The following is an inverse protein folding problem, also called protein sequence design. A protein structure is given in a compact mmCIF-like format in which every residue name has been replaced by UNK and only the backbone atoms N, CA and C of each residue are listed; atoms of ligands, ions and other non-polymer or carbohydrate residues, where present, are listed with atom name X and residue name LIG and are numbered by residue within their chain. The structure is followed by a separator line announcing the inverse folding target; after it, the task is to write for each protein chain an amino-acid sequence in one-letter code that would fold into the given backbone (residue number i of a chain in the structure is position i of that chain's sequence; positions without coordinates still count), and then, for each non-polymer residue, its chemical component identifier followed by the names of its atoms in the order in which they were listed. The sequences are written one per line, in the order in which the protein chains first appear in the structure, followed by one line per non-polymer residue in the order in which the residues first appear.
data_IF_620331703059
#
_entry.id   IF_620331703059
#
_cell.length_a   1.000
_cell.length_b   1.000
_cell.length_c   1.000
_cell.angle_alpha   90.00
_cell.angle_beta   90.00
_cell.angle_gamma   90.00
#
_symmetry.space_group_name_H-M   'P 1'
#
loop_
_entity.id
_entity.type
_entity.pdbx_description
1 polymer ?
#
# COMPACT_ATOMS: atom_id res chain seq x y z
N UNK A 1 -8.49 3.93 7.09
CA UNK A 1 -7.53 4.64 8.17
C UNK A 1 -7.90 4.57 9.62
N UNK A 2 -9.14 3.30 10.04
CA UNK A 2 -10.11 3.30 11.17
C UNK A 2 -8.77 2.82 12.45
N UNK A 3 -7.74 1.99 12.13
CA UNK A 3 -6.75 1.65 12.93
C UNK A 3 -5.29 2.64 12.51
N UNK A 4 -5.42 3.31 11.79
CA UNK A 4 -3.95 4.02 11.74
C UNK A 4 -3.19 4.74 12.82
N UNK A 5 -3.79 5.08 13.50
CA UNK A 5 -3.09 5.86 14.69
C UNK A 5 -2.94 4.28 15.68
N UNK A 6 -3.58 3.27 15.42
CA UNK A 6 -3.06 2.10 16.51
C UNK A 6 -1.62 1.30 15.89
N UNK A 7 -1.86 1.42 14.26
CA UNK A 7 -0.80 1.45 14.11
C UNK A 7 0.16 2.04 14.04
N UNK A 8 0.28 3.31 13.84
CA UNK A 8 1.47 4.34 14.27
C UNK A 8 2.19 4.11 15.42
N UNK A 9 1.10 4.00 16.76
CA UNK A 9 1.91 3.85 17.92
C UNK A 9 3.12 2.18 18.06
N UNK A 10 2.52 1.25 17.69
CA UNK A 10 2.80 0.33 17.13
C UNK A 10 4.18 0.79 16.70
N UNK A 11 4.42 0.87 15.20
CA UNK A 11 5.45 1.20 14.67
C UNK A 11 6.75 1.90 15.22
N UNK A 12 6.32 3.05 16.14
CA UNK A 12 6.87 4.02 17.02
C UNK A 12 7.36 2.99 18.19
N UNK A 13 6.77 2.04 19.05
CA UNK A 13 7.11 1.85 20.23
C UNK A 13 8.30 0.53 20.03
N UNK A 14 7.91 -0.33 18.55
CA UNK A 14 8.46 -1.24 18.12
C UNK A 14 10.13 -0.47 17.16
N UNK A 15 9.83 0.91 16.83
CA UNK A 15 10.97 1.48 16.49
C UNK A 15 11.18 0.61 14.80
N UNK A 16 10.12 0.04 14.06
CA UNK A 16 9.81 -0.37 12.56
C UNK A 16 9.35 0.86 11.88
N UNK A 17 10.50 1.25 10.86
CA UNK A 17 9.71 1.86 10.10
C UNK A 17 9.36 1.07 8.55
N UNK A 18 8.09 1.65 7.63
CA UNK A 18 7.27 1.32 6.77
C UNK A 18 7.58 1.58 5.42
N UNK A 19 6.85 1.35 4.49
CA UNK A 19 6.76 2.14 3.23
C UNK A 19 4.87 2.07 3.13
N UNK A 20 4.36 3.13 3.18
CA UNK A 20 2.46 3.03 3.37
C UNK A 20 2.72 3.51 1.64
N UNK A 21 1.46 3.16 1.23
CA UNK A 21 0.84 2.81 0.13
C UNK A 21 -0.53 3.63 0.23
N UNK A 22 -0.82 4.61 -0.14
CA UNK A 22 -2.06 5.48 -0.23
C UNK A 22 -2.63 5.53 -1.52
N UNK A 23 -3.76 5.57 -1.30
CA UNK A 23 -5.34 5.75 -1.91
C UNK A 23 -6.08 6.78 -1.36
N UNK A 24 -6.97 7.43 -1.83
CA UNK A 24 -8.09 8.53 -1.60
C UNK A 24 -9.17 7.77 -1.25
N UNK A 25 -9.75 7.11 -0.21
CA UNK A 25 -10.25 6.49 -0.06
C UNK A 25 -11.59 7.07 0.95
N UNK A 26 -12.64 6.59 1.34
CA UNK A 26 -14.05 7.22 2.21
C UNK A 26 -12.85 6.91 3.61
N UNK A 27 -13.00 7.88 4.71
CA UNK A 27 -13.00 7.71 5.85
C UNK A 27 -14.64 8.08 6.54
N UNK A 28 -14.59 7.60 7.86
CA UNK A 28 -15.68 8.35 8.21
C UNK A 28 -15.48 9.47 8.66
N UNK A 29 -14.78 10.12 8.40
CA UNK A 29 -14.40 11.90 8.63
C UNK A 29 -15.21 12.87 7.59
N UNK A 30 -15.30 11.80 6.07
CA UNK A 30 -16.03 12.56 4.98
C UNK A 30 -14.94 12.86 3.80
N UNK A 31 -13.48 13.11 4.39
CA UNK A 31 -12.68 13.63 2.94
C UNK A 31 -12.07 12.53 2.64
N UNK A 32 -12.15 11.27 2.25
CA UNK A 32 -11.36 10.61 2.23
C UNK A 32 -9.53 10.84 2.97
N UNK A 33 -9.04 9.57 3.05
CA UNK A 33 -7.88 9.13 3.42
C UNK A 33 -6.84 10.04 3.12
N UNK A 34 -6.36 10.63 1.99
CA UNK A 34 -5.55 11.77 1.52
C UNK A 34 -6.35 13.14 1.83
N UNK A 35 -7.41 13.68 2.37
CA UNK A 35 -7.90 14.73 2.54
C UNK A 35 -7.24 15.01 3.34
N UNK A 36 -7.70 16.61 4.06
CA UNK A 36 -6.92 17.50 4.87
C UNK A 36 -7.55 17.13 6.63
N UNK A 37 -8.53 16.25 6.94
CA UNK A 37 -8.79 15.76 8.17
C UNK A 37 -7.34 14.98 8.82
N UNK A 38 -6.99 13.90 7.48
CA UNK A 38 -5.79 12.55 7.55
C UNK A 38 -4.32 13.52 7.27
N UNK A 39 -4.00 14.68 7.01
CA UNK A 39 -2.93 15.49 6.52
C UNK A 39 -2.30 15.51 7.49
N UNK A 40 -2.23 15.81 8.94
CA UNK A 40 -1.20 15.84 9.96
C UNK A 40 -0.68 14.41 10.07
N UNK A 41 -1.91 13.08 9.84
CA UNK A 41 -1.38 12.13 10.51
C UNK A 41 -0.14 11.46 9.21
N UNK A 42 -0.73 12.04 8.11
CA UNK A 42 0.70 11.74 7.04
C UNK A 42 1.65 12.62 7.45
N UNK A 43 1.88 13.17 7.23
CA UNK A 43 3.13 14.45 7.88
C UNK A 43 4.03 13.80 8.93
N UNK A 44 2.87 13.25 10.09
CA UNK A 44 4.19 12.65 11.46
C UNK A 44 4.51 11.38 11.06
N UNK A 45 4.23 10.65 10.09
CA UNK A 45 4.37 9.31 9.45
C UNK A 45 5.47 9.42 8.50
N UNK A 46 5.87 10.65 7.93
CA UNK A 46 6.82 11.11 6.86
C UNK A 46 8.05 11.91 7.89
N UNK A 47 7.74 12.57 8.57
CA UNK A 47 9.12 13.32 9.81
C UNK A 47 9.62 12.00 10.90
N UNK A 48 8.47 10.74 11.03
CA UNK A 48 9.07 9.44 11.37
C UNK A 48 9.85 8.38 10.71
N UNK A 49 10.08 8.91 9.74
CA UNK A 49 10.83 8.06 8.78
C UNK A 49 10.60 7.28 8.03
N UNK A 50 9.08 6.82 8.19
CA UNK A 50 8.49 6.14 6.92
C UNK A 50 8.33 6.81 5.69
N UNK A 51 8.30 6.09 4.54
CA UNK A 51 8.42 6.37 2.90
C UNK A 51 6.68 6.21 2.54
N UNK A 52 6.71 7.08 1.83
CA UNK A 52 5.43 6.92 1.15
C UNK A 52 5.26 6.55 0.12
N UNK A 53 4.28 6.01 -0.69
CA UNK A 53 4.06 5.85 -2.29
C UNK A 53 2.50 5.94 -2.47
N UNK A 54 2.07 5.53 -3.89
CA UNK A 54 0.92 5.72 -4.83
C UNK A 54 0.53 4.41 -4.02
N UNK A 55 -1.26 4.49 -4.17
CA UNK A 55 -2.07 3.27 -4.28
C UNK A 55 -3.22 3.52 -5.64
N UNK A 56 -2.81 4.25 -6.43
CA UNK A 56 -4.02 5.32 -6.86
C UNK A 56 -4.44 5.62 -6.43
N UNK A 57 -5.37 7.35 -6.75
CA UNK A 57 -5.99 7.93 -6.21
C UNK A 57 -7.47 7.50 -5.89
N UNK A 58 -8.23 6.94 -6.99
CA UNK A 58 -9.35 6.56 -6.94
C UNK A 58 -9.42 4.92 -6.16
N UNK A 59 -8.17 4.41 -5.51
CA UNK A 59 -8.18 2.82 -5.55
C UNK A 59 -8.33 1.87 -6.92
N UNK A 60 -7.97 2.13 -7.92
CA UNK A 60 -8.58 1.69 -9.08
C UNK A 60 -8.22 0.42 -9.45
N UNK A 61 -8.77 -0.82 -9.26
CA UNK A 61 -8.58 -2.06 -9.91
C UNK A 61 -8.55 -1.91 -11.33
N UNK A 62 -7.44 -2.60 -11.94
CA UNK A 62 -7.44 -3.11 -13.18
C UNK A 62 -8.41 -4.28 -13.10
N UNK A 63 -8.20 -4.56 -14.22
CA UNK A 63 -9.45 -5.85 -14.57
C UNK A 63 -9.01 -6.52 -15.82
N UNK A 64 -8.50 -5.94 -16.54
CA UNK A 64 -8.37 -6.55 -18.11
C UNK A 64 -7.67 -5.37 -18.78
N UNK A 65 -6.44 -5.70 -19.61
CA UNK A 65 -6.22 -5.38 -21.17
C UNK A 65 -7.08 -4.85 -21.93
N UNK A 66 -7.41 -3.90 -22.37
CA UNK A 66 -8.53 -3.31 -23.28
C UNK A 66 -8.18 -2.41 -24.85
N UNK A 67 -6.49 -2.60 -24.64
CA UNK A 67 -5.86 -1.59 -26.10
C UNK A 67 -4.35 -2.45 -25.87
N UNK A 68 -3.85 -2.10 -26.86
CA UNK A 68 -2.37 -2.40 -27.38
C UNK A 68 -1.73 -1.46 -27.44
N UNK A 69 -0.22 -1.83 -27.63
CA UNK A 69 0.93 -0.41 -28.47
C UNK A 69 0.12 -0.25 -29.86
N UNK A 70 0.27 0.94 -29.85
CA UNK A 70 0.86 2.17 -29.46
C UNK A 70 -0.10 2.58 -28.68
N UNK A 71 -1.16 2.36 -28.47
CA UNK A 71 -2.37 3.05 -27.03
C UNK A 71 -2.70 2.43 -26.30
N UNK A 72 -1.97 1.95 -25.33
CA UNK A 72 -2.12 0.96 -24.29
C UNK A 72 -3.66 1.60 -23.27
N UNK A 73 -4.46 0.52 -23.26
CA UNK A 73 -5.75 1.08 -22.38
C UNK A 73 -6.06 -0.15 -21.42
N UNK A 74 -7.09 -0.25 -20.37
CA UNK A 74 -7.20 -0.72 -19.22
C UNK A 74 -8.77 -0.65 -18.92
N UNK A 75 -9.24 -1.45 -19.03
CA UNK A 75 -10.80 -2.15 -18.27
C UNK A 75 -10.45 -1.89 -16.59
N UNK A 76 -10.98 -0.75 -16.26
CA UNK A 76 -10.78 -0.61 -14.44
C UNK A 76 -11.88 -0.78 -13.79
N UNK A 77 -12.19 -0.53 -12.39
CA UNK A 77 -13.24 -0.55 -11.54
C UNK A 77 -12.69 0.15 -10.24
N UNK A 78 -13.27 1.55 -9.91
CA UNK A 78 -12.05 2.25 -8.96
C UNK A 78 -13.28 1.40 -7.64
N UNK A 79 -12.90 2.02 -6.28
CA UNK A 79 -13.61 1.39 -5.12
C UNK A 79 -13.76 2.79 -4.58
N UNK A 80 -13.10 3.78 -5.12
CA UNK A 80 -13.26 5.24 -4.68
C UNK A 80 -13.90 6.31 -5.79
N UNK A 81 -14.08 7.47 -5.08
CA UNK A 81 -14.10 8.72 -6.07
C UNK A 81 -15.68 9.21 -6.65
N UNK A 82 -15.54 9.78 -7.70
CA UNK A 82 -16.96 10.06 -8.73
C UNK A 82 -17.15 8.64 -9.56
N UNK A 83 -16.43 7.81 -9.78
CA UNK A 83 -16.71 6.59 -10.64
C UNK A 83 -16.63 5.08 -9.69
N UNK A 84 -16.90 5.51 -8.08
CA UNK A 84 -16.84 4.07 -7.47
C UNK A 84 -17.96 3.13 -8.08
N UNK A 85 -17.41 1.38 -8.08
CA UNK A 85 -17.92 0.60 -8.48
C UNK A 85 -17.94 0.80 -9.50
N UNK A 86 -17.98 1.50 -10.98
CA UNK A 86 -18.33 1.37 -12.45
C UNK A 86 -16.85 0.74 -13.35
N UNK A 87 -17.44 -0.09 -13.84
CA UNK A 87 -16.49 -0.54 -15.25
C UNK A 87 -16.13 0.50 -16.24
N UNK A 88 -15.27 0.70 -16.58
CA UNK A 88 -14.88 1.51 -17.48
C UNK A 88 -13.52 1.08 -18.74
N UNK A 89 -13.04 2.13 -19.69
CA UNK A 89 -12.18 2.16 -20.24
C UNK A 89 -10.86 3.47 -19.60
N UNK A 90 -9.66 3.32 -19.30
CA UNK A 90 -8.73 4.24 -19.54
C UNK A 90 -7.63 3.91 -20.11
N UNK A 91 -7.12 5.12 -20.65
CA UNK A 91 -5.73 5.02 -21.01
C UNK A 91 -4.54 4.80 -20.26
N UNK A 92 -3.20 4.58 -20.81
CA UNK A 92 -2.52 4.45 -20.49
C UNK A 92 -1.88 5.77 -19.10
N UNK A 93 -2.19 7.17 -20.06
CA UNK A 93 -2.37 8.31 -19.43
C UNK A 93 -2.86 8.44 -18.26
N UNK A 94 -4.18 8.31 -18.56
CA UNK A 94 -5.50 8.59 -16.84
C UNK A 94 -4.85 7.50 -16.40
N UNK A 95 -4.32 6.32 -16.27
CA UNK A 95 -3.93 5.27 -15.06
C UNK A 95 -2.75 5.47 -14.53
N UNK A 96 -1.80 6.51 -15.31
CA UNK A 96 -0.38 7.18 -15.20
C UNK A 96 -0.95 8.62 -13.92
N UNK A 97 -2.14 9.29 -14.76
CA UNK A 97 -2.90 10.44 -13.93
C UNK A 97 -3.23 9.72 -12.03
N UNK A 98 -3.87 8.51 -11.82
CA UNK A 98 -4.34 8.08 -10.97
C UNK A 98 -2.85 7.60 -10.07
N UNK A 99 -2.01 7.30 -10.52
CA UNK A 99 -0.88 7.05 -9.59
C UNK A 99 -0.20 8.41 -9.20
N UNK A 100 0.25 8.99 -10.11
CA UNK A 100 0.70 10.61 -9.82
C UNK A 100 -0.22 11.43 -9.13
N UNK A 101 -1.56 11.51 -9.05
CA UNK A 101 -2.08 12.29 -8.17
C UNK A 101 -2.08 11.94 -6.63
N UNK A 102 -2.18 10.57 -6.59
CA UNK A 102 -1.70 10.29 -4.87
C UNK A 102 -0.26 10.30 -4.03
N UNK A 103 0.41 10.21 -5.25
CA UNK A 103 1.77 10.83 -4.99
C UNK A 103 2.13 12.10 -4.62
N UNK A 104 1.30 13.16 -5.39
CA UNK A 104 1.66 14.14 -5.68
C UNK A 104 1.04 15.12 -4.59
N UNK A 105 -0.08 14.43 -3.83
CA UNK A 105 -1.11 14.95 -2.53
C UNK A 105 -0.09 14.65 -1.88
N UNK A 106 0.31 13.13 -1.17
CA UNK A 106 1.18 12.61 -0.60
C UNK A 106 2.70 14.10 0.16
N UNK A 107 2.80 14.40 -1.33
CA UNK A 107 4.19 15.36 -1.28
C UNK A 107 3.46 16.71 -0.81
N UNK A 108 2.15 16.88 -1.26
CA UNK A 108 1.77 18.22 -0.56
C UNK A 108 1.36 18.51 0.34
N UNK A 109 0.93 17.61 1.37
CA UNK A 109 0.32 17.37 2.97
C UNK A 109 2.09 16.83 3.71
N UNK A 110 2.71 16.25 3.18
CA UNK A 110 3.83 15.52 3.63
C UNK A 110 5.32 16.47 3.92
N UNK A 111 5.15 17.08 2.62
CA UNK A 111 6.72 17.83 2.30
C UNK A 111 7.95 17.24 1.78
N UNK A 112 7.74 15.64 2.01
CA UNK A 112 8.21 14.49 1.50
C UNK A 112 8.23 13.87 0.24
N UNK A 113 9.02 13.59 -0.69
CA UNK A 113 8.67 13.46 -2.13
C UNK A 113 8.73 11.94 -1.90
N UNK A 114 7.53 11.47 -2.54
CA UNK A 114 7.36 10.03 -2.18
C UNK A 114 7.77 9.04 -3.15
N UNK A 115 8.41 7.84 -2.71
CA UNK A 115 9.19 6.98 -3.61
C UNK A 115 8.67 6.64 -5.10
N UNK A 116 9.01 7.07 -5.99
CA UNK A 116 8.34 6.72 -6.98
C UNK A 116 8.26 4.94 -7.60
N UNK A 117 7.25 4.55 -6.30
CA UNK A 117 7.03 3.03 -6.53
C UNK A 117 5.35 3.27 -6.81
N UNK A 118 4.79 2.32 -6.89
CA UNK A 118 3.21 2.09 -7.10
C UNK A 118 2.91 0.56 -6.54
N UNK A 119 1.54 0.75 -5.85
CA UNK A 119 0.79 -1.18 -5.33
C UNK A 119 -0.47 -0.79 -6.02
N UNK A 120 -0.78 -1.65 -7.47
CA UNK A 120 -2.10 -1.72 -8.17
C UNK A 120 -3.03 -2.08 -6.80
N UNK A 121 -4.03 -1.45 -7.20
CA UNK A 121 -5.16 -2.07 -5.91
C UNK A 121 -5.47 -3.80 -6.05
N UNK A 122 -5.81 -4.49 -5.49
CA UNK A 122 -5.46 -6.32 -4.95
C UNK A 122 -4.79 -7.03 -5.64
N UNK A 123 -3.62 -6.28 -5.90
CA UNK A 123 -2.53 -7.15 -6.37
C UNK A 123 -2.49 -7.08 -7.96
N UNK A 124 -3.46 -6.90 -9.01
CA UNK A 124 -3.49 -7.73 -10.21
C UNK A 124 -3.60 -6.30 -11.33
N UNK A 125 -2.44 -7.09 -11.84
CA UNK A 125 -1.78 -6.67 -12.72
C UNK A 125 -1.13 -7.28 -14.07
N UNK A 126 -1.04 -6.85 -15.24
CA UNK A 126 -0.83 -7.00 -16.24
C UNK A 126 0.91 -6.45 -16.94
N UNK A 127 1.50 -7.09 -17.66
CA UNK A 127 2.64 -6.92 -18.25
C UNK A 127 2.56 -5.39 -19.22
N UNK A 128 1.76 -5.27 -19.76
CA UNK A 128 1.16 -4.05 -20.11
C UNK A 128 0.94 -2.90 -19.05
N UNK A 129 0.07 -3.51 -18.05
CA UNK A 129 0.14 -2.00 -16.94
C UNK A 129 1.56 -1.71 -16.64
N UNK A 130 2.09 -2.60 -16.22
CA UNK A 130 3.73 -2.75 -15.11
C UNK A 130 4.22 -1.97 -16.55
N UNK A 131 4.07 -1.94 -18.07
CA UNK A 131 5.12 -1.46 -18.82
C UNK A 131 4.56 0.34 -18.88
N UNK A 132 3.73 0.63 -18.97
CA UNK A 132 3.01 2.12 -18.60
C UNK A 132 2.93 2.73 -17.43
N UNK A 133 3.09 1.77 -16.19
CA UNK A 133 3.38 3.29 -15.19
C UNK A 133 5.06 3.18 -15.18
N UNK A 134 6.30 1.92 -15.50
CA UNK A 134 7.27 2.33 -15.47
C UNK A 134 7.38 3.66 -16.60
N UNK A 135 6.73 3.58 -17.70
CA UNK A 135 7.16 4.63 -18.70
C UNK A 135 6.62 6.18 -18.07
N UNK A 136 5.70 5.91 -17.04
CA UNK A 136 5.18 7.40 -16.17
C UNK A 136 6.40 7.39 -14.96
N UNK A 137 7.67 6.55 -14.87
CA UNK A 137 8.37 6.78 -13.98
C UNK A 137 8.25 6.03 -12.59
N UNK A 138 7.03 5.20 -12.64
CA UNK A 138 6.50 4.36 -11.19
C UNK A 138 7.06 2.65 -11.49
N UNK A 139 7.54 2.13 -10.85
CA UNK A 139 7.98 0.56 -10.63
C UNK A 139 6.52 0.27 -9.55
N UNK A 140 6.36 -1.37 -9.99
CA UNK A 140 5.09 -2.12 -9.54
C UNK A 140 5.93 -2.76 -8.08
N UNK A 141 5.08 -2.43 -7.13
CA UNK A 141 5.26 -3.23 -6.08
C UNK A 141 4.27 -4.33 -5.56
N UNK A 142 4.77 -5.60 -5.72
CA UNK A 142 3.63 -6.45 -4.84
C UNK A 142 4.11 -7.17 -3.84
N UNK A 143 3.55 -7.85 -3.41
CA UNK A 143 4.08 -8.72 -1.74
C UNK A 143 4.83 -10.45 -2.19
N UNK A 144 5.31 -10.46 -1.35
CA UNK A 144 6.03 -12.11 -1.26
C UNK A 144 4.41 -13.33 -0.99
N UNK A 145 4.41 -14.47 -1.30
CA UNK A 145 3.67 -15.48 -1.36
C UNK A 145 3.65 -15.32 0.51
N UNK A 146 4.50 -15.64 1.69
CA UNK A 146 4.19 -15.37 2.68
C UNK A 146 4.30 -14.45 3.42
N UNK A 147 4.91 -13.00 2.88
CA UNK A 147 4.18 -12.07 2.99
C UNK A 147 2.84 -11.46 3.03
N UNK A 148 2.31 -11.98 2.24
CA UNK A 148 0.57 -12.06 2.36
C UNK A 148 -0.13 -12.13 4.01
N UNK A 149 0.16 -10.97 4.90
CA UNK A 149 -0.55 -11.38 6.18
C UNK A 149 -1.94 -12.22 6.67
N UNK A 150 -2.97 -11.71 5.47
CA UNK A 150 -4.25 -12.02 5.79
C UNK A 150 -4.61 -11.18 6.95
N UNK A 151 -4.79 -10.14 7.05
CA UNK A 151 -5.73 -8.84 7.93
C UNK A 151 -6.70 -8.73 6.57
N UNK A 152 -6.73 -8.77 5.75
CA UNK A 152 -8.17 -8.58 5.29
C UNK A 152 -9.26 -9.69 4.90
N UNK A 153 -8.84 -10.90 5.15
CA UNK A 153 -9.29 -12.43 5.68
C UNK A 153 -10.73 -12.55 6.57
N UNK A 154 -11.52 -13.00 6.49
CA UNK A 154 -13.07 -12.88 7.87
C UNK A 154 -12.37 -13.77 9.08
N UNK A 155 -12.49 -13.03 10.12
CA UNK A 155 -12.21 -13.55 11.08
C UNK A 155 -12.75 -15.38 11.29
N UNK A 156 -13.65 -15.11 10.64
CA UNK A 156 -14.37 -16.80 11.07
C UNK A 156 -13.82 -17.72 10.27
N UNK A 157 -12.74 -17.49 8.85
CA UNK A 157 -12.17 -18.17 8.04
C UNK A 157 -10.49 -18.81 8.60
N UNK A 158 -10.23 -17.29 9.50
CA UNK A 158 -8.68 -16.58 9.12
C UNK A 158 -8.56 -16.24 10.60
N UNK A 159 -8.78 -16.92 11.83
CA UNK A 159 -8.34 -16.71 13.20
C UNK A 159 -6.89 -15.66 13.29
N UNK A 160 -6.59 -14.57 14.42
CA UNK A 160 -5.46 -13.31 14.37
C UNK A 160 -4.60 -14.46 14.94
N UNK A 161 -4.60 -15.63 15.65
CA UNK A 161 -3.93 -16.70 16.11
C UNK A 161 -2.79 -17.35 15.10
N UNK A 162 -4.28 -18.22 13.97
CA UNK A 162 -3.72 -18.85 13.05
C UNK A 162 -2.67 -17.88 11.74
N UNK A 163 -3.20 -16.69 11.84
CA UNK A 163 -2.15 -15.46 10.91
C UNK A 163 -1.18 -15.63 11.54
N UNK A 164 -0.66 -15.13 12.85
CA UNK A 164 0.34 -14.78 13.42
C UNK A 164 1.08 -15.93 13.40
N UNK A 165 0.89 -17.51 13.37
CA UNK A 165 1.31 -18.65 13.35
C UNK A 165 1.98 -18.65 12.29
N UNK A 166 0.89 -18.70 11.43
CA UNK A 166 1.50 -18.66 9.78
C UNK A 166 2.35 -18.03 9.38
N UNK A 167 2.77 -16.60 10.20
CA UNK A 167 3.62 -15.25 9.54
C UNK A 167 4.69 -15.45 10.03
N UNK A 168 4.82 -15.99 11.02
CA UNK A 168 6.00 -16.40 12.15
C UNK A 168 6.46 -17.76 11.93
N UNK A 169 5.86 -18.44 11.14
CA UNK A 169 6.54 -19.81 10.82
C UNK A 169 6.99 -19.61 9.24
N UNK A 170 6.31 -18.90 8.05
CA UNK A 170 6.61 -18.73 6.61
C UNK A 170 7.88 -17.71 6.35
N UNK A 171 7.56 -16.58 6.82
CA UNK A 171 8.06 -14.88 6.64
C UNK A 171 9.46 -15.57 6.44
N UNK A 172 10.45 -14.96 5.49
CA UNK A 172 11.91 -15.07 5.18
C UNK A 172 12.15 -13.76 4.86
N UNK A 173 13.70 -13.72 4.93
CA UNK A 173 14.92 -12.80 4.66
C UNK A 173 14.62 -12.44 3.20
N UNK A 174 14.17 -11.01 2.69
CA UNK A 174 13.75 -10.48 1.28
C UNK A 174 12.21 -10.49 1.71
N UNK A 175 11.63 -11.22 2.33
CA UNK A 175 10.17 -10.86 1.71
C UNK A 175 9.61 -9.91 2.48
N UNK A 176 8.68 -9.06 1.05
CA UNK A 176 7.99 -7.89 1.26
C UNK A 176 6.68 -8.09 2.05
N UNK A 177 6.00 -7.52 3.30
CA UNK A 177 5.13 -8.01 3.89
C UNK A 177 4.10 -7.11 3.79
N UNK A 178 2.55 -7.40 3.68
CA UNK A 178 1.52 -6.84 3.30
C UNK A 178 0.66 -6.93 4.22
N UNK A 179 0.13 -5.38 5.00
CA UNK A 179 -0.76 -5.56 5.99
C UNK A 179 -1.74 -4.04 5.67
N UNK A 180 -2.49 -3.68 6.01
CA UNK A 180 -3.66 -2.72 5.84
C UNK A 180 -4.09 -1.68 7.25
N UNK A 181 -4.41 -0.34 7.15
CA UNK A 181 -4.89 0.46 7.83
C UNK A 181 -6.30 0.75 8.19
N UNK A 182 -7.07 -0.82 7.87
CA UNK A 182 -8.10 -0.95 8.20
C UNK A 182 -8.70 -1.96 7.44
N UNK A 183 -9.30 -3.02 7.87
CA UNK A 183 -10.71 -3.75 6.94
C UNK A 183 -11.72 -3.72 7.55
N UNK A 184 -12.67 -3.92 6.94
CA UNK A 184 -14.08 -3.51 7.30
C UNK A 184 -14.82 -4.76 7.72
N UNK A 185 -14.02 -5.85 6.66
CA UNK A 185 -14.69 -7.68 7.26
C UNK A 185 -14.73 -8.10 8.09
N UNK A 186 -13.29 -7.98 8.68
CA UNK A 186 -13.25 -8.32 9.90
C UNK A 186 -13.79 -8.12 10.96
N UNK A 187 -14.12 -9.26 12.39
CA UNK A 187 -15.07 -8.85 13.71
C UNK A 187 -14.07 -8.65 14.46
N UNK A 188 -13.04 -8.71 14.34
CA UNK A 188 -11.49 -8.70 15.67
C UNK A 188 -10.43 -8.39 14.52
N UNK A 189 -10.20 -7.00 15.28
CA UNK A 189 -9.36 -6.25 14.65
C UNK A 189 -8.01 -6.98 14.27
N UNK A 190 -7.50 -6.56 13.08
CA UNK A 190 -5.94 -7.53 12.90
C UNK A 190 -4.61 -7.08 13.95
N UNK A 191 -4.53 -5.44 13.47
CA UNK A 191 -4.37 -4.56 14.48
C UNK A 191 -4.41 -4.01 15.57
N UNK A 192 -4.17 -4.05 16.71
CA UNK A 192 -2.74 -4.20 16.77
C UNK A 192 -2.59 -5.51 17.37
N UNK A 193 -3.30 -6.69 17.45
CA UNK A 193 -3.82 -8.08 17.86
C UNK A 193 -2.85 -8.95 17.50
N UNK A 194 -2.40 -8.69 16.33
CA UNK A 194 -1.48 -9.87 15.62
C UNK A 194 0.26 -8.36 15.13
N UNK A 195 -0.16 -7.55 14.55
CA UNK A 195 0.80 -6.95 14.51
C UNK A 195 2.40 -6.62 15.40
N UNK A 196 1.64 -6.52 16.52
CA UNK A 196 2.73 -6.03 17.08
C UNK A 196 3.35 -7.52 17.78
N UNK A 197 3.25 -8.74 18.14
CA UNK A 197 3.27 -10.24 18.17
C UNK A 197 4.26 -10.33 17.06
N UNK A 198 3.74 -9.84 15.94
CA UNK A 198 4.19 -10.26 14.93
C UNK A 198 6.02 -9.66 14.47
N UNK A 199 5.96 -8.37 14.96
CA UNK A 199 7.06 -7.83 14.74
C UNK A 199 7.98 -8.52 15.69
N UNK A 200 7.42 -8.63 17.24
CA UNK A 200 8.32 -9.02 18.12
C UNK A 200 9.22 -10.33 17.91
N UNK A 201 8.28 -11.18 17.45
CA UNK A 201 8.74 -12.48 17.22
C UNK A 201 9.66 -12.83 15.74
N UNK A 202 9.40 -12.05 14.55
CA UNK A 202 10.16 -11.78 13.32
C UNK A 202 11.35 -11.35 14.12
N UNK A 203 12.06 -10.18 14.97
CA UNK A 203 12.61 -9.57 15.66
C UNK A 203 14.03 -10.65 16.02
N UNK A 204 12.57 -11.93 17.25
CA UNK A 204 13.46 -12.90 18.25
C UNK A 204 13.72 -13.83 17.52
N UNK A 205 13.52 -13.74 15.94
CA UNK A 205 14.76 -14.83 14.83
C UNK A 205 15.37 -14.15 14.71
N UNK A 206 15.73 -13.38 14.30
CA UNK A 206 16.81 -12.22 14.30
C UNK A 206 16.62 -11.52 12.71
N UNK A 207 15.33 -11.20 12.70
CA UNK A 207 15.12 -10.14 11.68
C UNK A 207 15.63 -8.62 11.54
N UNK A 208 15.76 -8.15 10.52
CA UNK A 208 15.59 -6.60 10.55
C UNK A 208 14.13 -6.19 9.43
N UNK A 209 13.70 -4.91 10.20
CA UNK A 209 12.90 -4.18 9.17
C UNK A 209 13.12 -3.40 8.41
N UNK A 210 12.86 -3.39 7.45
CA UNK A 210 13.15 -2.13 6.22
C UNK A 210 12.33 -1.69 5.49
N UNK A 211 12.59 -0.63 4.98
CA UNK A 211 11.47 -0.02 4.14
C UNK A 211 12.16 -0.25 2.54
N UNK A 212 10.84 -0.11 1.85
CA UNK A 212 11.23 -0.87 0.08
C UNK A 212 12.90 0.35 -0.27
N UNK A 213 12.84 1.18 0.22
CA UNK A 213 13.98 2.05 -0.35
C UNK A 213 15.22 1.34 0.17
N UNK A 214 15.67 0.18 0.79
CA UNK A 214 16.91 -0.59 0.69
C UNK A 214 16.68 -1.88 0.42
N UNK A 215 15.35 -1.99 -0.08
CA UNK A 215 14.65 -3.51 -1.01
C UNK A 215 15.58 -3.41 -2.65
N UNK A 216 16.50 -4.55 -2.47
CA UNK A 216 17.60 -4.56 -3.72
C UNK A 216 16.59 -4.40 -5.28
N UNK A 217 15.87 -4.62 -5.19
CA UNK A 217 14.50 -4.40 -6.57
C UNK A 217 14.16 -3.27 -6.41
N UNK A 218 14.23 -2.38 -5.50
CA UNK A 218 13.79 -1.31 -5.61
C UNK A 218 14.49 -0.05 -5.33
N UNK A 219 15.34 -0.60 -4.73
CA UNK A 219 16.38 0.58 -4.18
C UNK A 219 16.98 1.69 -5.60
N UNK A 220 17.50 0.98 -6.87
CA UNK A 220 17.72 1.67 -8.14
C UNK A 220 16.69 3.38 -8.41
N UNK A 221 15.30 2.52 -8.26
CA UNK A 221 14.04 3.47 -8.30
C UNK A 221 14.09 4.43 -7.13
N UNK A 222 14.06 3.82 -6.17
CA UNK A 222 14.28 5.03 -4.56
C UNK A 222 15.23 5.54 -4.85
N UNK A 223 16.23 5.72 -5.34
CA UNK A 223 17.64 6.16 -5.48
C UNK A 223 17.00 7.85 -6.61
N UNK A 224 16.27 7.92 -6.82
CA UNK A 224 15.70 9.21 -7.84
C UNK A 224 14.78 9.91 -7.09
N UNK A 225 14.96 9.86 -6.04
CA UNK A 225 14.30 10.55 -4.94
C UNK A 225 15.32 10.46 -3.76
N UNK A 226 15.71 11.76 -2.83
CA UNK A 226 15.97 12.53 -1.68
C UNK A 226 15.35 12.83 -0.95
#
# INVERSE_FOLDING_TARGET
MEVAPLVAEVLKRQQVHVTFFAANERTKEGDGSLGDHWAPWWRARAAEGHELASHTWNHTYWRADAGSAPHPAFRVRPSAGPREGQSFVMSAAEYCEEITRAADRLKAISSKTPLPLFRAPGGKTSAQLIASAKACGYAHVGWSPAGFLGDELPSETASNTALLNKALRDVRSGDILLAHLGIWSRKDAWAPAVLEPLIEGLKQRGFCFRTLRDHPDYAAAAAQVR
#
